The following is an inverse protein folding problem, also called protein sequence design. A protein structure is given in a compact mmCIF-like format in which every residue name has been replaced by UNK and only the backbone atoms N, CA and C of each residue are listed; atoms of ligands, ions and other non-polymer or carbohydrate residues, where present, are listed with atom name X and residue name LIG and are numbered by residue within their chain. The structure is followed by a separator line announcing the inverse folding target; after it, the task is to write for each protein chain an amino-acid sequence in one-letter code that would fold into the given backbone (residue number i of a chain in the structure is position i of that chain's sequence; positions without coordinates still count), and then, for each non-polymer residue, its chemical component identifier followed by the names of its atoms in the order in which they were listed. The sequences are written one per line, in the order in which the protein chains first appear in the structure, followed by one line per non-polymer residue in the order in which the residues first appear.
data_IF_195058029106
#
_entry.id   IF_195058029106
#
_cell.length_a   1.000
_cell.length_b   1.000
_cell.length_c   1.000
_cell.angle_alpha   90.00
_cell.angle_beta   90.00
_cell.angle_gamma   90.00
#
_symmetry.space_group_name_H-M   'P 1'
#
loop_
_entity.id
_entity.type
_entity.pdbx_description
1 polymer ?
#
# COMPACT_ATOMS: atom_id res chain seq x y z
N UNK A 1 -21.38 -12.22 -12.60
CA UNK A 1 -21.17 -11.64 -11.73
C UNK A 1 -19.83 -10.63 -12.35
N UNK A 2 -20.00 -9.27 -12.60
CA UNK A 2 -18.91 -8.32 -12.92
C UNK A 2 -18.50 -7.95 -11.59
N UNK A 3 -17.76 -7.98 -11.06
CA UNK A 3 -17.29 -7.58 -10.15
C UNK A 3 -16.62 -6.17 -10.33
N UNK A 4 -17.55 -4.88 -10.71
CA UNK A 4 -17.09 -3.79 -11.33
C UNK A 4 -16.09 -3.13 -10.21
N UNK A 5 -15.05 -2.80 -10.86
CA UNK A 5 -13.83 -2.22 -10.27
C UNK A 5 -14.22 -0.54 -9.94
N UNK A 6 -15.58 -0.59 -9.23
CA UNK A 6 -15.88 0.87 -8.74
C UNK A 6 -14.61 1.48 -7.90
N UNK A 7 -13.88 2.68 -8.22
CA UNK A 7 -13.30 3.31 -7.43
C UNK A 7 -14.69 3.78 -6.49
N UNK A 8 -14.18 3.74 -4.82
CA UNK A 8 -15.05 4.28 -4.29
C UNK A 8 -14.46 5.90 -4.06
N UNK A 9 -15.95 7.05 -4.02
CA UNK A 9 -15.85 8.21 -3.62
C UNK A 9 -15.32 8.90 -2.60
N UNK A 10 -14.84 9.56 -2.45
CA UNK A 10 -14.39 10.38 -1.18
C UNK A 10 -15.53 10.46 -0.48
N UNK A 11 -17.10 10.78 -1.04
CA UNK A 11 -17.93 11.41 -0.46
C UNK A 11 -18.81 9.71 0.36
N UNK A 12 -18.52 9.10 -0.50
CA UNK A 12 -19.09 7.70 -0.30
C UNK A 12 -18.22 7.05 1.03
N UNK A 13 -17.06 6.95 0.77
CA UNK A 13 -16.23 6.35 1.78
C UNK A 13 -16.42 7.23 2.91
N UNK A 14 -16.85 8.58 2.85
CA UNK A 14 -17.25 9.65 4.45
C UNK A 14 -18.43 9.40 4.97
N UNK A 15 -19.37 8.83 3.90
CA UNK A 15 -20.92 8.36 4.29
C UNK A 15 -20.73 6.93 5.13
N UNK A 16 -19.79 6.35 4.69
CA UNK A 16 -19.70 4.49 5.60
C UNK A 16 -19.30 4.46 7.41
N UNK A 17 -20.55 3.95 8.01
CA UNK A 17 -20.13 4.34 9.14
C UNK A 17 -19.38 3.87 10.28
N UNK A 18 -18.69 2.81 9.13
CA UNK A 18 -17.35 2.27 10.08
C UNK A 18 -16.45 3.33 9.92
N UNK A 19 -15.89 3.97 8.79
CA UNK A 19 -14.89 4.96 8.77
C UNK A 19 -15.58 6.03 9.55
N UNK A 20 -16.70 6.65 9.87
CA UNK A 20 -17.42 8.01 10.75
C UNK A 20 -16.54 7.33 12.17
N UNK A 21 -16.63 6.21 12.40
CA UNK A 21 -16.67 5.42 13.69
C UNK A 21 -15.55 6.00 14.13
N UNK A 22 -14.60 5.45 12.77
CA UNK A 22 -12.92 5.55 13.33
C UNK A 22 -12.55 7.37 13.38
N UNK A 23 -13.10 7.57 12.63
CA UNK A 23 -13.06 9.16 12.68
C UNK A 23 -13.16 9.99 14.08
N UNK A 24 -14.51 9.80 14.53
CA UNK A 24 -14.82 9.78 15.90
C UNK A 24 -14.19 9.37 16.66
N UNK A 25 -13.73 8.22 16.55
CA UNK A 25 -13.26 7.30 17.75
C UNK A 25 -11.76 8.42 17.80
N UNK A 26 -11.10 8.98 16.75
CA UNK A 26 -9.56 9.47 16.52
C UNK A 26 -9.74 10.84 16.21
N UNK A 27 -11.04 11.78 16.59
CA UNK A 27 -11.45 12.77 16.95
C UNK A 27 -11.11 13.71 15.43
N UNK A 28 -10.64 12.98 14.28
CA UNK A 28 -11.07 13.43 13.03
C UNK A 28 -11.70 14.26 12.39
N UNK A 29 -12.08 15.47 11.88
CA UNK A 29 -13.05 15.86 11.13
C UNK A 29 -13.00 15.43 9.47
N UNK A 30 -13.95 15.69 9.07
CA UNK A 30 -14.14 15.64 7.26
C UNK A 30 -13.15 16.71 6.79
N UNK A 31 -13.30 17.47 7.49
CA UNK A 31 -12.55 18.63 6.86
C UNK A 31 -10.68 18.11 6.96
N UNK A 32 -10.53 17.67 7.92
CA UNK A 32 -8.91 17.04 7.85
C UNK A 32 -8.69 16.04 7.17
N UNK A 33 -9.40 15.38 6.62
CA UNK A 33 -9.48 14.17 5.85
C UNK A 33 -9.01 14.61 4.30
N UNK A 34 -10.47 16.01 4.09
CA UNK A 34 -10.25 16.66 2.64
C UNK A 34 -8.83 17.26 2.48
N UNK A 35 -8.77 17.89 3.77
CA UNK A 35 -6.90 19.26 3.50
C UNK A 35 -5.86 17.82 3.82
N UNK A 36 -6.06 17.16 4.21
CA UNK A 36 -4.86 16.32 3.98
C UNK A 36 -4.74 15.38 2.33
N UNK A 37 -6.07 14.93 2.41
CA UNK A 37 -6.13 14.51 1.22
C UNK A 37 -6.16 15.37 -0.33
N UNK A 38 -5.80 16.68 -0.22
CA UNK A 38 -5.83 18.05 -1.07
C UNK A 38 -3.93 18.07 -0.98
N UNK A 39 -3.35 18.35 0.21
CA UNK A 39 -2.03 18.23 0.42
C UNK A 39 -0.86 16.99 -0.22
N UNK A 40 -1.98 15.44 -0.18
CA UNK A 40 -1.47 14.37 -0.96
C UNK A 40 -1.15 14.49 -2.64
N UNK A 41 -2.60 15.01 -2.98
CA UNK A 41 -2.39 15.20 -4.54
C UNK A 41 -1.48 16.34 -4.95
N UNK A 42 -1.51 17.55 -4.03
CA UNK A 42 -0.46 18.36 -4.29
C UNK A 42 1.13 17.77 -4.70
N UNK A 43 1.12 17.06 -3.42
CA UNK A 43 3.11 16.42 -2.93
C UNK A 43 3.02 15.73 -4.05
N UNK A 44 1.90 14.90 -4.66
CA UNK A 44 1.94 13.60 -5.89
C UNK A 44 2.95 14.83 -6.86
N UNK A 45 2.07 15.90 -7.22
CA UNK A 45 2.07 16.78 -8.46
C UNK A 45 3.83 17.34 -8.44
N UNK A 46 4.00 17.55 -7.01
CA UNK A 46 5.47 18.48 -7.27
C UNK A 46 6.78 17.23 -6.66
N UNK A 47 6.48 16.07 -6.75
CA UNK A 47 7.36 15.27 -6.16
C UNK A 47 7.94 13.84 -7.24
N UNK A 48 6.96 14.14 -8.22
CA UNK A 48 7.23 13.47 -9.66
C UNK A 48 8.59 14.06 -10.45
N UNK A 49 9.70 13.38 -10.04
CA UNK A 49 10.61 13.48 -10.52
C UNK A 49 10.01 12.85 -12.23
N UNK A 50 10.56 13.66 -12.96
CA UNK A 50 9.63 13.21 -14.42
C UNK A 50 10.70 11.53 -15.01
N UNK A 51 10.33 11.13 -14.43
CA UNK A 51 10.50 9.31 -14.89
C UNK A 51 10.95 9.24 -16.32
N UNK A 52 11.88 9.47 -17.04
CA UNK A 52 12.17 9.45 -17.89
C UNK A 52 12.27 7.45 -17.85
N UNK A 53 11.28 7.14 -19.26
CA UNK A 53 10.54 5.46 -19.42
C UNK A 53 12.16 5.50 -19.43
N UNK A 54 12.88 4.13 -18.73
CA UNK A 54 13.88 3.78 -18.53
C UNK A 54 13.40 2.16 -18.62
N UNK A 55 13.32 1.53 -19.79
CA UNK A 55 12.96 0.28 -19.83
C UNK A 55 14.06 -0.50 -19.21
N UNK A 56 13.77 -0.65 -17.63
CA UNK A 56 14.70 -1.69 -17.09
C UNK A 56 14.39 -3.11 -16.95
N UNK A 57 14.69 -3.94 -17.67
CA UNK A 57 14.77 -5.90 -17.84
C UNK A 57 14.45 -5.81 -16.30
N UNK A 58 13.32 -6.66 -16.80
CA UNK A 58 12.89 -7.67 -15.45
C UNK A 58 13.83 -8.80 -15.63
N UNK A 59 14.48 -8.55 -14.19
CA UNK A 59 15.37 -10.10 -14.08
C UNK A 59 14.61 -11.04 -12.88
N UNK A 60 13.58 -12.14 -13.30
CA UNK A 60 13.35 -13.15 -12.21
C UNK A 60 13.86 -13.23 -10.94
N UNK A 61 13.10 -12.71 -10.00
CA UNK A 61 14.40 -12.92 -8.33
C UNK A 61 13.71 -14.68 -7.82
N UNK A 62 15.16 -15.49 -8.55
CA UNK A 62 15.23 -16.48 -7.99
C UNK A 62 14.92 -16.67 -6.65
N UNK A 63 13.93 -17.25 -6.17
CA UNK A 63 13.56 -17.50 -4.67
C UNK A 63 13.83 -19.11 -4.15
N UNK A 64 15.23 -19.55 -4.93
CA UNK A 64 15.54 -21.04 -4.93
C UNK A 64 17.17 -21.29 -4.49
N UNK A 65 17.37 -20.31 -3.31
CA UNK A 65 18.98 -20.65 -3.19
C UNK A 65 18.23 -20.31 -1.08
N UNK A 66 17.99 -20.90 -0.43
CA UNK A 66 17.76 -21.18 0.74
C UNK A 66 17.44 -22.30 1.34
N UNK A 67 18.22 -23.29 0.54
CA UNK A 67 18.35 -25.05 1.24
C UNK A 67 19.31 -24.77 2.36
N UNK A 68 19.64 -24.79 3.65
CA UNK A 68 20.68 -24.87 4.57
C UNK A 68 20.93 -26.11 4.47
N UNK A 69 22.40 -26.44 4.59
CA UNK A 69 22.59 -27.76 4.53
C UNK A 69 22.50 -27.66 6.34
N UNK A 70 21.33 -28.79 6.88
CA UNK A 70 21.24 -29.26 7.89
C UNK A 70 22.64 -29.92 8.36
N UNK A 71 23.38 -29.57 9.00
CA UNK A 71 24.28 -30.35 9.96
C UNK A 71 23.75 -31.24 11.12
N UNK A 72 24.04 -32.19 10.78
CA UNK A 72 23.51 -33.62 11.88
C UNK A 72 24.57 -33.94 12.54
N UNK A 73 24.31 -33.76 14.22
CA UNK A 73 25.30 -34.28 14.92
C UNK A 73 25.37 -35.72 15.04
N UNK A 74 26.55 -36.08 14.87
CA UNK A 74 26.74 -37.45 14.99
C UNK A 74 27.18 -37.96 16.34
N UNK A 75 26.19 -38.47 17.23
CA UNK A 75 26.66 -38.82 18.53
C UNK A 75 27.44 -40.72 18.65
N UNK A 76 28.15 -40.25 19.35
CA UNK A 76 28.63 -41.97 19.87
C UNK A 76 28.88 -43.27 19.24
N UNK A 77 29.96 -43.00 19.63
CA UNK A 77 30.74 -44.56 20.50
C UNK A 77 31.85 -44.93 19.96
#
# INVERSE_FOLDING_TARGET
MSYVDHELSIDEMLADPIVRTLMAYDRITETDVRKTLAQVVTARETNHPRLSRRRQTQQPQSWAQQAAPMTAPKTAA
#
